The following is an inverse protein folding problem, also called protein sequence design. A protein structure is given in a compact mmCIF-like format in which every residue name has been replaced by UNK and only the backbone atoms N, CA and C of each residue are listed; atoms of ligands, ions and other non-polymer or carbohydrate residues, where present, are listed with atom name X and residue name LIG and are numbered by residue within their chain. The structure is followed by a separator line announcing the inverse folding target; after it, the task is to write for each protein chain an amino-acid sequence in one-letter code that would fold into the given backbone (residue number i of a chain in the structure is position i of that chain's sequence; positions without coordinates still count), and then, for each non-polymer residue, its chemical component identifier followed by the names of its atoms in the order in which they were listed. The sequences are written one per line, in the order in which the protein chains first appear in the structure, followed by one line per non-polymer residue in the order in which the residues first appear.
data_IF_536418598927
#
_entry.id   IF_536418598927
#
_cell.length_a   1.000
_cell.length_b   1.000
_cell.length_c   1.000
_cell.angle_alpha   90.00
_cell.angle_beta   90.00
_cell.angle_gamma   90.00
#
_symmetry.space_group_name_H-M   'P 1'
#
loop_
_entity.id
_entity.type
_entity.pdbx_description
1 polymer ?
#
# COMPACT_ATOMS: atom_id res chain seq x y z
N UNK A 1 -2.35 -20.08 -14.51
CA UNK A 1 -3.89 -19.99 -15.18
C UNK A 1 -4.39 -19.03 -15.51
N UNK A 2 -5.78 -18.65 -16.22
CA UNK A 2 -6.01 -17.06 -16.65
C UNK A 2 -6.42 -16.54 -15.97
N UNK A 3 -5.98 -16.11 -14.93
CA UNK A 3 -6.38 -15.00 -13.59
C UNK A 3 -6.24 -13.70 -14.32
N UNK A 4 -4.35 -13.83 -14.45
CA UNK A 4 -3.94 -12.34 -14.73
C UNK A 4 -4.61 -11.37 -16.15
N UNK A 5 -5.09 -12.70 -17.31
CA UNK A 5 -5.59 -12.23 -18.53
C UNK A 5 -6.97 -11.39 -17.83
N UNK A 6 -7.62 -12.33 -17.04
CA UNK A 6 -9.08 -11.88 -16.63
C UNK A 6 -8.97 -10.47 -16.14
N UNK A 7 -7.78 -10.13 -15.03
CA UNK A 7 -7.35 -9.18 -14.23
C UNK A 7 -7.45 -7.60 -15.15
N UNK A 8 -6.68 -8.42 -16.19
CA UNK A 8 -5.76 -7.12 -16.83
C UNK A 8 -6.98 -6.40 -17.83
N UNK A 9 -7.90 -7.83 -18.14
CA UNK A 9 -8.98 -6.70 -19.23
C UNK A 9 -10.20 -6.12 -18.43
N UNK A 10 -10.02 -6.55 -17.10
CA UNK A 10 -11.12 -6.31 -15.87
C UNK A 10 -10.58 -4.66 -16.03
N UNK A 11 -8.90 -4.15 -15.66
CA UNK A 11 -8.70 -3.01 -15.41
C UNK A 11 -8.91 -2.34 -16.67
N UNK A 12 -8.39 -3.11 -17.93
CA UNK A 12 -8.56 -1.75 -19.38
C UNK A 12 -10.36 -1.97 -19.23
N UNK A 13 -11.04 -2.76 -19.19
CA UNK A 13 -12.41 -2.18 -19.27
C UNK A 13 -12.93 -1.08 -18.43
N UNK A 14 -12.21 -0.64 -17.33
CA UNK A 14 -12.97 -0.13 -15.92
C UNK A 14 -12.06 1.42 -16.47
N UNK A 15 -10.61 1.12 -16.74
CA UNK A 15 -9.69 2.36 -16.44
C UNK A 15 -9.66 2.72 -17.93
N UNK A 16 -9.50 2.05 -19.07
CA UNK A 16 -9.15 1.90 -20.57
C UNK A 16 -8.97 3.21 -21.20
N UNK A 17 -9.96 4.48 -19.99
CA UNK A 17 -10.27 5.26 -20.53
C UNK A 17 -9.70 6.90 -19.68
N UNK A 18 -8.93 6.57 -18.68
CA UNK A 18 -8.51 7.04 -17.18
C UNK A 18 -7.59 7.92 -18.29
N UNK A 19 -7.20 9.49 -18.13
CA UNK A 19 -6.60 9.93 -19.00
C UNK A 19 -4.63 9.40 -18.83
N UNK A 20 -4.31 8.67 -17.97
CA UNK A 20 -2.99 8.18 -17.51
C UNK A 20 -3.23 6.89 -17.63
N UNK A 21 -4.28 5.99 -18.10
CA UNK A 21 -3.93 4.75 -18.36
C UNK A 21 -2.73 4.01 -19.56
N UNK A 22 -2.61 4.63 -20.14
CA UNK A 22 -1.29 4.24 -21.30
C UNK A 22 -0.35 4.86 -20.78
N UNK A 23 -0.06 5.75 -20.36
CA UNK A 23 1.32 5.63 -19.25
C UNK A 23 1.95 4.67 -18.25
N UNK A 24 0.71 3.89 -17.82
CA UNK A 24 1.07 2.48 -16.88
C UNK A 24 0.63 1.26 -17.05
N UNK A 25 -0.20 1.28 -18.99
CA UNK A 25 -0.12 0.51 -19.56
C UNK A 25 0.69 -0.71 -19.38
N UNK A 26 1.91 -0.81 -20.04
CA UNK A 26 2.79 -1.31 -20.42
C UNK A 26 3.65 -2.09 -19.20
N UNK A 27 3.36 -1.75 -17.94
CA UNK A 27 3.83 -2.02 -16.65
C UNK A 27 2.91 -3.10 -16.37
N UNK A 28 1.47 -2.69 -16.42
CA UNK A 28 0.12 -3.54 -16.08
C UNK A 28 0.30 -4.59 -16.90
N UNK A 29 0.57 -4.67 -18.37
CA UNK A 29 0.77 -5.58 -19.17
C UNK A 29 1.78 -6.60 -18.99
N UNK A 30 3.13 -6.18 -18.42
CA UNK A 30 3.97 -7.00 -17.82
C UNK A 30 3.20 -8.03 -16.56
N UNK A 31 2.91 -7.04 -15.69
CA UNK A 31 2.57 -7.71 -14.37
C UNK A 31 1.99 -8.72 -14.35
N UNK A 32 0.70 -8.70 -15.62
CA UNK A 32 -0.25 -9.86 -15.49
C UNK A 32 -0.39 -10.60 -16.88
N UNK A 33 0.92 -10.38 -17.31
CA UNK A 33 1.53 -11.33 -17.95
C UNK A 33 2.65 -12.71 -17.72
N UNK A 34 2.54 -11.78 -16.13
CA UNK A 34 4.01 -13.05 -15.77
C UNK A 34 3.75 -13.94 -14.82
N UNK A 35 4.17 -15.32 -14.93
CA UNK A 35 3.48 -16.60 -14.50
C UNK A 35 4.38 -16.25 -12.54
N UNK A 36 3.41 -15.66 -11.56
CA UNK A 36 3.20 -15.80 -10.65
C UNK A 36 3.22 -16.94 -9.49
N UNK A 37 4.72 -17.16 -9.22
CA UNK A 37 4.76 -18.70 -7.96
C UNK A 37 4.01 -18.44 -7.20
N UNK A 38 3.83 -17.10 -6.38
CA UNK A 38 2.61 -16.72 -5.67
C UNK A 38 2.37 -15.45 -5.39
N UNK A 39 1.21 -15.54 -4.54
CA UNK A 39 0.03 -14.15 -4.43
C UNK A 39 1.12 -13.21 -3.71
N UNK A 40 1.86 -13.85 -2.73
CA UNK A 40 3.02 -12.89 -1.95
C UNK A 40 4.14 -12.06 -2.91
N UNK A 41 4.70 -13.03 -3.65
CA UNK A 41 5.55 -12.55 -4.67
C UNK A 41 5.11 -11.66 -5.43
N UNK A 42 3.96 -11.47 -6.27
CA UNK A 42 2.57 -10.53 -6.85
C UNK A 42 2.92 -9.31 -5.90
N UNK A 43 1.88 -9.31 -4.92
CA UNK A 43 1.91 -8.42 -4.09
C UNK A 43 2.92 -7.66 -3.75
N UNK A 44 4.37 -7.74 -3.47
CA UNK A 44 5.69 -7.28 -2.85
C UNK A 44 6.13 -7.06 -4.24
N UNK A 45 6.04 -7.40 -5.10
CA UNK A 45 6.01 -6.40 -7.00
C UNK A 45 5.78 -5.53 -6.79
N UNK A 46 4.09 -5.69 -6.63
CA UNK A 46 3.16 -4.31 -6.97
C UNK A 46 3.24 -3.36 -6.00
N UNK A 47 3.71 -3.33 -4.34
CA UNK A 47 4.12 -2.51 -3.15
C UNK A 47 5.31 -1.70 -3.59
N UNK A 48 6.49 -2.53 -4.10
CA UNK A 48 7.60 -2.20 -4.43
C UNK A 48 7.67 -1.23 -5.19
N UNK A 49 7.14 -1.75 -6.89
CA UNK A 49 6.85 -1.04 -7.37
C UNK A 49 6.25 0.38 -7.79
N UNK A 50 4.85 0.37 -7.18
CA UNK A 50 4.33 1.41 -6.86
C UNK A 50 4.90 2.51 -5.91
N UNK A 51 5.08 1.63 -4.91
CA UNK A 51 6.18 2.86 -3.56
C UNK A 51 7.17 3.26 -4.40
N UNK A 52 8.12 2.49 -5.07
CA UNK A 52 9.78 3.44 -5.01
C UNK A 52 8.86 4.31 -6.54
N UNK A 53 8.45 3.69 -7.60
CA UNK A 53 8.90 4.13 -8.76
C UNK A 53 7.83 5.32 -9.10
N UNK A 54 6.58 5.13 -8.94
CA UNK A 54 5.44 5.67 -9.19
C UNK A 54 5.14 7.00 -8.29
N UNK A 55 5.32 6.66 -6.56
CA UNK A 55 5.39 7.59 -5.53
C UNK A 55 6.77 8.07 -4.94
N UNK A 56 7.78 7.50 -5.42
CA UNK A 56 8.90 8.38 -5.02
C UNK A 56 9.20 7.82 -3.66
N UNK A 57 8.38 6.61 -2.99
CA UNK A 57 8.81 6.58 -1.55
C UNK A 57 10.72 5.28 -1.67
N UNK A 58 11.12 6.30 -0.54
CA UNK A 58 12.66 5.51 -0.42
C UNK A 58 12.43 5.25 0.91
N UNK A 59 11.48 4.52 1.34
CA UNK A 59 11.78 3.63 2.66
C UNK A 59 12.28 2.12 2.13
N UNK A 60 12.84 1.69 3.02
CA UNK A 60 13.41 0.31 2.46
C UNK A 60 12.55 -0.18 3.16
N UNK A 61 12.71 -1.31 2.14
CA UNK A 61 11.91 -2.59 2.65
C UNK A 61 12.20 -4.05 2.85
N UNK A 62 11.68 -4.75 3.67
CA UNK A 62 12.33 -6.22 4.56
C UNK A 62 11.22 -6.64 4.51
N UNK A 63 11.95 -8.02 4.43
CA UNK A 63 11.17 -9.23 4.87
C UNK A 63 10.90 -9.39 6.03
N UNK A 64 9.83 -9.85 6.36
CA UNK A 64 9.61 -10.10 7.64
C UNK A 64 10.07 -11.70 8.50
N UNK A 65 10.46 -12.43 7.53
CA UNK A 65 11.73 -13.47 7.19
C UNK A 65 13.07 -13.35 7.58
N UNK A 66 13.32 -12.26 7.57
CA UNK A 66 14.66 -11.81 7.56
C UNK A 66 15.14 -11.12 9.51
N UNK A 67 13.81 -10.88 9.91
CA UNK A 67 13.82 -11.18 11.49
C UNK A 67 13.23 -12.05 12.22
N UNK A 68 14.01 -12.49 13.72
CA UNK A 68 13.51 -13.44 14.53
C UNK A 68 12.10 -12.77 14.99
N UNK A 69 11.24 -13.73 14.75
CA UNK A 69 9.48 -13.44 15.57
C UNK A 69 8.95 -14.35 15.85
N UNK A 70 8.65 -14.38 17.15
CA UNK A 70 8.17 -15.38 17.92
C UNK A 70 7.02 -14.80 18.26
N UNK A 71 5.79 -16.40 18.34
CA UNK A 71 4.67 -16.18 19.84
C UNK A 71 3.31 -15.86 18.65
N UNK A 72 2.09 -15.29 19.06
CA UNK A 72 0.65 -15.17 17.74
C UNK A 72 0.61 -13.57 17.94
N UNK A 73 -0.29 -13.55 16.49
CA UNK A 73 -0.73 -12.25 16.67
C UNK A 73 -0.17 -10.65 17.50
N UNK A 74 -0.65 -10.20 18.32
CA UNK A 74 0.28 -9.58 18.54
C UNK A 74 1.76 -9.51 19.64
N UNK A 75 1.93 -10.20 19.78
CA UNK A 75 2.96 -10.88 20.56
C UNK A 75 4.12 -10.96 19.47
N UNK A 76 3.51 -11.68 18.31
CA UNK A 76 4.42 -12.10 17.00
C UNK A 76 4.82 -10.95 16.55
N UNK A 77 3.88 -9.78 16.18
CA UNK A 77 3.87 -8.13 15.70
C UNK A 77 5.31 -7.69 16.42
N UNK A 78 4.73 -7.84 17.94
CA UNK A 78 5.99 -7.27 18.92
C UNK A 78 7.34 -7.87 19.01
N UNK A 79 7.50 -9.00 18.82
CA UNK A 79 8.84 -9.36 18.61
C UNK A 79 9.17 -9.20 17.43
N UNK A 80 8.67 -9.71 16.50
CA UNK A 80 9.36 -8.48 15.19
C UNK A 80 9.99 -7.00 15.02
N UNK A 81 9.08 -6.03 15.69
CA UNK A 81 9.34 -4.74 15.80
C UNK A 81 10.72 -4.99 16.84
N UNK A 82 10.90 -5.48 18.61
CA UNK A 82 11.95 -5.52 18.62
C UNK A 82 13.17 -6.06 17.92
N UNK A 83 12.88 -7.15 17.53
CA UNK A 83 14.20 -7.66 16.86
C UNK A 83 14.72 -6.84 15.20
N UNK A 84 13.22 -5.81 14.62
CA UNK A 84 14.05 -5.07 13.85
C UNK A 84 14.62 -3.51 14.46
N UNK A 85 14.93 -3.68 15.85
CA UNK A 85 15.18 -2.24 16.71
C UNK A 85 13.86 -1.13 16.12
N UNK A 86 13.01 -1.48 16.18
CA UNK A 86 11.39 -0.40 15.81
C UNK A 86 11.52 0.71 17.25
N UNK A 87 11.48 1.68 17.49
CA UNK A 87 11.28 2.74 18.32
C UNK A 87 9.67 2.85 18.02
N UNK A 88 8.95 3.47 17.05
CA UNK A 88 7.89 3.60 16.40
C UNK A 88 7.25 2.73 15.72
N UNK A 89 5.95 2.40 16.13
CA UNK A 89 4.64 1.24 15.05
C UNK A 89 3.85 2.38 14.68
N UNK A 90 3.72 2.70 13.20
CA UNK A 90 2.69 2.78 12.51
C UNK A 90 1.23 1.97 12.26
N UNK A 91 0.19 2.09 12.58
CA UNK A 91 -0.52 0.88 12.33
C UNK A 91 -2.11 1.94 12.08
N UNK A 92 -2.74 1.14 11.05
CA UNK A 92 -4.30 1.43 10.85
C UNK A 92 -5.13 1.52 11.71
N UNK A 93 -6.37 1.95 11.98
CA UNK A 93 -7.13 2.37 13.35
C UNK A 93 -7.84 0.82 13.82
N UNK A 94 -7.94 -0.02 12.88
CA UNK A 94 -8.54 -1.58 13.12
C UNK A 94 -7.93 -1.89 14.13
N UNK A 95 -6.68 -1.72 14.03
CA UNK A 95 -5.81 -3.03 14.64
C UNK A 95 -6.00 -2.34 15.94
N UNK A 96 -6.57 -1.23 16.31
CA UNK A 96 -7.22 -0.89 18.09
C UNK A 96 -7.48 -2.12 18.46
N UNK A 97 -8.57 -2.78 18.03
CA UNK A 97 -9.57 -3.98 18.80
C UNK A 97 -8.73 -5.10 19.29
N UNK A 98 -7.26 -4.99 18.64
CA UNK A 98 -6.58 -6.30 18.94
C UNK A 98 -5.12 -5.94 19.21
N UNK A 99 -4.49 -4.79 19.58
CA UNK A 99 -3.49 -4.57 19.95
C UNK A 99 -3.24 -4.53 21.48
N UNK A 100 -2.53 -5.13 21.88
CA UNK A 100 -2.03 -5.19 23.64
C UNK A 100 -1.14 -3.53 23.76
N UNK A 101 -1.53 -2.46 23.39
CA UNK A 101 -1.10 -1.43 23.95
C UNK A 101 0.26 -1.16 25.28
N UNK A 102 -0.08 -2.14 26.53
CA UNK A 102 0.71 -2.06 27.39
C UNK A 102 2.20 -2.59 26.92
N UNK A 103 1.83 -3.91 26.60
CA UNK A 103 3.06 -4.88 26.01
C UNK A 103 3.79 -3.47 25.11
N UNK A 104 3.42 -2.99 24.22
CA UNK A 104 4.38 -2.03 23.28
C UNK A 104 5.44 -1.12 23.75
N UNK A 105 4.58 -0.55 25.08
CA UNK A 105 4.70 0.59 25.84
C UNK A 105 5.57 0.13 27.14
N UNK A 106 5.87 -1.09 27.68
CA UNK A 106 6.82 -1.60 28.30
C UNK A 106 8.41 -1.93 27.37
N UNK A 107 7.48 -2.20 26.30
CA UNK A 107 9.01 -2.71 25.06
C UNK A 107 10.07 -1.35 24.32
N UNK A 108 8.77 -0.21 25.27
CA UNK A 108 9.99 1.03 24.19
C UNK A 108 9.39 1.12 22.90
N UNK A 109 8.20 0.72 22.77
CA UNK A 109 7.57 1.35 21.54
C UNK A 109 6.22 2.10 21.07
N UNK A 110 6.46 3.16 20.56
CA UNK A 110 5.69 3.70 20.38
C UNK A 110 4.52 3.75 19.12
N UNK A 111 3.35 3.54 19.35
CA UNK A 111 1.91 3.00 18.67
C UNK A 111 1.45 4.22 18.09
N UNK A 112 1.67 4.69 16.37
CA UNK A 112 1.13 5.70 16.08
C UNK A 112 -0.33 5.40 14.81
N UNK A 113 -1.37 5.89 15.70
CA UNK A 113 -2.62 5.61 14.11
C UNK A 113 -2.51 6.45 13.17
N UNK A 114 -2.48 5.47 12.17
CA UNK A 114 -2.35 6.62 10.97
C UNK A 114 -3.87 6.95 10.87
N UNK A 115 -3.97 8.43 10.35
CA UNK A 115 -5.62 8.64 9.90
C UNK A 115 -5.78 8.84 8.24
N UNK A 116 -6.65 8.26 8.62
CA UNK A 116 -7.23 8.23 6.33
C UNK A 116 -8.32 9.39 6.35
N UNK A 117 -8.61 10.55 7.44
CA UNK A 117 -9.08 11.32 6.82
C UNK A 117 -8.92 12.42 6.47
N UNK A 118 -9.85 13.09 5.42
CA UNK A 118 -9.36 14.44 4.63
C UNK A 118 -8.50 13.88 3.74
N UNK A 119 -8.61 13.20 3.04
CA UNK A 119 -7.65 13.22 1.75
C UNK A 119 -8.14 13.71 0.37
N UNK A 120 -8.14 14.66 -0.38
CA UNK A 120 -8.51 15.63 -1.50
C UNK A 120 -9.27 14.67 -2.39
N UNK A 121 -10.37 14.76 -2.35
CA UNK A 121 -11.17 14.50 -3.64
C UNK A 121 -10.19 14.68 -4.89
N UNK A 122 -10.40 13.86 -5.91
CA UNK A 122 -9.75 13.95 -7.37
C UNK A 122 -10.51 13.28 -8.35
N UNK A 123 -10.45 13.95 -9.70
CA UNK A 123 -11.57 13.13 -10.97
C UNK A 123 -11.27 11.89 -10.88
N UNK A 124 -12.55 11.26 -10.98
CA UNK A 124 -12.43 9.74 -11.20
C UNK A 124 -13.67 9.14 -12.53
N UNK A 125 -13.35 8.36 -12.81
CA UNK A 125 -14.66 7.96 -14.04
C UNK A 125 -16.09 8.40 -13.62
N UNK A 126 -16.54 8.02 -12.52
CA UNK A 126 -17.94 7.99 -12.08
C UNK A 126 -17.83 9.94 -11.52
N UNK A 127 -19.30 10.57 -11.63
CA UNK A 127 -19.59 11.80 -11.45
C UNK A 127 -19.20 11.81 -9.60
N UNK A 128 -19.60 10.65 -8.70
CA UNK A 128 -19.49 11.03 -7.58
C UNK A 128 -18.04 10.13 -7.32
N UNK A 129 -17.73 10.77 -6.49
CA UNK A 129 -16.26 10.36 -5.98
C UNK A 129 -16.16 9.04 -4.77
N UNK A 130 -15.40 8.18 -5.00
CA UNK A 130 -15.67 7.06 -3.91
C UNK A 130 -14.15 6.77 -3.65
N UNK A 131 -13.97 7.48 -2.35
CA UNK A 131 -12.49 7.28 -1.20
C UNK A 131 -12.24 6.07 -0.95
N UNK A 132 -12.51 4.65 -1.57
CA UNK A 132 -12.32 3.46 -0.68
C UNK A 132 -12.06 2.70 -2.03
N UNK A 133 -10.74 3.03 -2.61
CA UNK A 133 -10.71 2.86 -4.05
C UNK A 133 -8.59 2.03 -3.46
N UNK A 134 -8.17 1.39 -4.84
CA UNK A 134 -7.33 0.90 -5.08
C UNK A 134 -6.08 1.91 -5.48
N UNK A 135 -5.00 2.47 -5.22
CA UNK A 135 -4.15 3.19 -5.39
C UNK A 135 -4.03 2.98 -6.93
N UNK A 136 -4.50 1.99 -8.16
CA UNK A 136 -4.54 2.43 -9.02
C UNK A 136 -5.35 3.17 -9.57
N UNK A 137 -6.44 3.35 -8.91
CA UNK A 137 -7.38 4.21 -9.62
C UNK A 137 -6.84 5.79 -9.53
N UNK A 138 -6.18 6.29 -8.35
CA UNK A 138 -5.54 7.22 -8.12
C UNK A 138 -4.79 7.56 -9.52
N UNK A 139 -3.67 6.29 -9.14
CA UNK A 139 -2.40 6.55 -10.27
C UNK A 139 -3.25 7.17 -11.63
N UNK A 140 -4.06 6.07 -12.30
CA UNK A 140 -4.76 6.32 -13.65
C UNK A 140 -6.12 7.39 -13.83
N UNK A 141 -5.95 7.91 -12.89
CA UNK A 141 -6.71 9.37 -12.93
C UNK A 141 -6.00 10.23 -13.13
N UNK A 142 -4.71 10.39 -11.91
CA UNK A 142 -4.26 11.69 -11.85
C UNK A 142 -2.90 11.31 -12.16
N UNK A 143 -1.82 10.67 -12.64
CA UNK A 143 -0.48 10.14 -12.98
C UNK A 143 0.01 10.53 -11.83
N UNK A 144 1.41 11.59 -12.29
CA UNK A 144 2.41 11.63 -11.44
C UNK A 144 1.89 12.71 -10.45
N UNK A 145 1.10 13.59 -10.22
CA UNK A 145 0.85 13.76 -8.95
C UNK A 145 -0.36 13.22 -7.91
N UNK A 146 -0.14 12.09 -8.17
CA UNK A 146 -0.64 11.52 -7.13
C UNK A 146 0.13 11.22 -5.56
N UNK A 147 1.22 11.35 -5.46
CA UNK A 147 2.22 11.83 -4.09
C UNK A 147 1.51 13.02 -4.09
N UNK A 148 1.00 13.86 -4.18
CA UNK A 148 0.83 15.08 -3.69
C UNK A 148 -0.77 15.19 -3.24
N UNK A 149 -1.66 14.03 -3.40
CA UNK A 149 -3.19 13.65 -2.90
C UNK A 149 -2.75 12.96 -2.18
N UNK A 150 -1.50 12.48 -2.00
CA UNK A 150 -1.49 11.61 -0.63
C UNK A 150 -0.80 11.93 0.53
N UNK A 151 0.39 12.61 0.34
CA UNK A 151 0.68 13.48 1.57
C UNK A 151 1.52 15.32 0.93
N UNK A 152 1.27 15.50 -0.03
CA UNK A 152 1.42 16.86 -0.08
C UNK A 152 0.69 17.90 0.14
N UNK A 153 -0.71 18.16 0.05
CA UNK A 153 -1.79 18.41 0.65
C UNK A 153 -1.05 18.30 2.62
N UNK A 154 -0.62 17.64 3.09
CA UNK A 154 -0.51 17.74 4.47
C UNK A 154 0.63 18.53 4.78
N UNK A 155 0.38 20.02 5.00
CA UNK A 155 1.24 20.86 5.61
C UNK A 155 2.59 20.10 6.05
N UNK A 156 3.98 19.90 5.50
CA UNK A 156 4.84 19.10 6.64
C UNK A 156 4.97 20.17 7.44
N UNK A 157 5.05 20.48 9.17
CA UNK A 157 4.68 20.93 10.29
C UNK A 157 6.49 21.70 10.30
#
# INVERSE_FOLDING_TARGET
GRWGEKHYQALRTNYGKAPFFEMYRPWLEEVYRQDWRSLSALNQALIQKIARDFLGIRTQFRQSSDFLSQGKRSEKLLSLLKSSGASTYVSGPAARSYLELPAFRDAGIEVVWKDYAGYPAYPQRSDEFYPAVSILDLLLNVGEKAPDLIWGWRRRP
#
